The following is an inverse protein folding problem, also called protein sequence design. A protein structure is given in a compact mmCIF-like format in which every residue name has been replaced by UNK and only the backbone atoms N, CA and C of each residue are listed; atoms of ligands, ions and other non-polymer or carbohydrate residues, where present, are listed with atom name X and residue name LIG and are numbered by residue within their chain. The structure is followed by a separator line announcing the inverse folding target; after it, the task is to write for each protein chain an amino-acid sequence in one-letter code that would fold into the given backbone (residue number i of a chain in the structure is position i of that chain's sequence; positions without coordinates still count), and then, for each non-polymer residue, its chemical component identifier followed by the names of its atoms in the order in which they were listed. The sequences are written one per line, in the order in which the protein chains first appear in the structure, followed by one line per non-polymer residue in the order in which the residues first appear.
data_IF_231047648203
#
_entry.id   IF_231047648203
#
_cell.length_a   1.000
_cell.length_b   1.000
_cell.length_c   1.000
_cell.angle_alpha   90.00
_cell.angle_beta   90.00
_cell.angle_gamma   90.00
#
_symmetry.space_group_name_H-M   'P 1'
#
loop_
_entity.id
_entity.type
_entity.pdbx_description
1 polymer ?
#
# COMPACT_ATOMS: atom_id res chain seq x y z
N UNK A 1 28.03 -7.79 -18.58
CA UNK A 1 28.28 -8.33 -17.20
C UNK A 1 28.88 -9.42 -16.72
N UNK A 2 30.09 -9.71 -15.79
CA UNK A 2 30.41 -10.92 -15.15
C UNK A 2 29.54 -11.53 -14.33
N UNK A 3 30.20 -13.11 -15.04
CA UNK A 3 29.45 -14.73 -14.18
C UNK A 3 29.16 -14.01 -13.14
N UNK A 4 30.41 -13.82 -12.01
CA UNK A 4 30.48 -13.53 -10.68
C UNK A 4 29.40 -12.40 -10.32
N UNK A 5 29.44 -11.30 -10.87
CA UNK A 5 28.40 -10.27 -10.33
C UNK A 5 26.80 -10.59 -10.82
N UNK A 6 26.51 -10.95 -12.06
CA UNK A 6 25.22 -11.89 -12.06
C UNK A 6 24.63 -12.97 -11.06
N UNK A 7 25.88 -14.15 -10.89
CA UNK A 7 25.60 -15.20 -9.78
C UNK A 7 25.13 -14.38 -8.38
N UNK A 8 26.04 -12.71 -7.99
CA UNK A 8 25.62 -12.24 -6.78
C UNK A 8 24.57 -11.83 -7.17
N UNK A 9 23.78 -11.17 -7.88
CA UNK A 9 22.19 -10.36 -8.04
C UNK A 9 21.72 -11.73 -7.74
N UNK A 10 21.40 -12.61 -8.20
CA UNK A 10 20.47 -14.20 -8.54
C UNK A 10 20.56 -14.61 -6.98
N UNK A 11 21.45 -14.86 -6.05
CA UNK A 11 21.45 -14.59 -4.81
C UNK A 11 21.10 -14.13 -3.96
N UNK A 12 21.03 -12.62 -4.12
CA UNK A 12 20.40 -11.53 -3.59
C UNK A 12 18.92 -11.49 -3.83
N UNK A 13 18.48 -11.82 -5.30
CA UNK A 13 17.34 -12.21 -5.41
C UNK A 13 16.45 -13.18 -4.61
N UNK A 14 17.05 -14.28 -4.78
CA UNK A 14 16.79 -15.21 -4.17
C UNK A 14 16.59 -15.36 -2.31
N UNK A 15 17.50 -13.91 -1.56
CA UNK A 15 17.61 -13.95 -0.48
C UNK A 15 16.48 -12.45 -0.15
N UNK A 16 15.58 -12.05 -1.30
CA UNK A 16 14.83 -11.13 -1.13
C UNK A 16 15.37 -9.74 -1.07
N UNK A 17 17.18 -9.65 -0.92
CA UNK A 17 17.74 -8.47 -1.52
C UNK A 17 18.18 -7.58 -2.31
N UNK A 18 18.32 -6.20 -2.38
CA UNK A 18 18.63 -5.88 -3.36
C UNK A 18 19.97 -5.88 -4.00
N UNK A 19 20.03 -6.33 -5.22
CA UNK A 19 21.25 -6.40 -5.81
C UNK A 19 21.96 -5.60 -6.60
N UNK A 20 21.79 -4.75 -6.64
CA UNK A 20 22.53 -3.17 -7.02
C UNK A 20 22.44 -3.39 -8.17
N UNK A 21 22.46 -4.71 -9.23
CA UNK A 21 22.30 -4.71 -10.78
C UNK A 21 21.43 -4.40 -11.09
N UNK A 22 21.36 -3.97 -12.09
CA UNK A 22 20.03 -3.86 -13.26
C UNK A 22 19.42 -5.31 -13.63
N UNK A 23 18.19 -5.34 -13.19
CA UNK A 23 17.89 -6.79 -13.24
C UNK A 23 17.45 -7.24 -14.52
N UNK A 24 17.28 -6.03 -15.44
CA UNK A 24 16.89 -6.55 -17.29
C UNK A 24 18.13 -7.00 -18.07
N UNK A 25 19.52 -6.68 -17.53
CA UNK A 25 20.80 -7.15 -17.63
C UNK A 25 20.84 -8.34 -17.28
N UNK A 26 20.75 -8.77 -15.81
CA UNK A 26 20.92 -10.05 -14.95
C UNK A 26 19.79 -10.59 -16.16
N UNK A 27 18.68 -10.53 -16.14
CA UNK A 27 18.01 -11.20 -16.93
C UNK A 27 18.51 -11.97 -18.56
N UNK A 28 18.88 -10.78 -19.25
CA UNK A 28 19.54 -10.83 -20.81
C UNK A 28 20.54 -11.67 -20.32
N UNK A 29 21.27 -11.59 -19.51
CA UNK A 29 22.65 -12.91 -18.96
C UNK A 29 22.19 -13.83 -18.91
N UNK A 30 21.00 -14.26 -18.21
CA UNK A 30 20.41 -16.15 -17.89
C UNK A 30 19.95 -16.15 -19.44
N UNK A 31 19.35 -15.17 -20.36
CA UNK A 31 19.18 -16.13 -21.91
C UNK A 31 19.77 -16.15 -22.29
N UNK A 32 20.83 -15.27 -22.15
CA UNK A 32 22.51 -15.80 -23.04
C UNK A 32 23.20 -16.77 -22.09
N UNK A 33 23.38 -16.68 -21.05
CA UNK A 33 24.73 -18.06 -20.35
C UNK A 33 23.54 -19.30 -19.58
N UNK A 34 24.24 -20.15 -20.03
CA UNK A 34 23.61 -21.76 -20.02
C UNK A 34 23.96 -22.21 -17.87
N UNK A 35 25.00 -21.89 -17.91
CA UNK A 35 25.84 -21.75 -16.68
C UNK A 35 25.53 -21.28 -15.23
N UNK A 36 24.92 -19.59 -15.74
CA UNK A 36 24.44 -18.86 -14.92
C UNK A 36 22.94 -19.77 -14.66
N UNK A 37 22.35 -20.10 -15.91
CA UNK A 37 20.96 -21.11 -15.79
C UNK A 37 20.98 -22.05 -14.86
N UNK A 38 22.04 -22.84 -15.35
CA UNK A 38 22.06 -24.33 -14.23
C UNK A 38 22.22 -24.08 -12.90
N UNK A 39 23.18 -22.80 -12.61
CA UNK A 39 23.29 -22.65 -11.45
C UNK A 39 21.76 -22.37 -10.75
N UNK A 40 21.50 -21.33 -11.28
CA UNK A 40 20.21 -20.78 -10.46
C UNK A 40 19.10 -21.50 -10.50
N UNK A 41 18.41 -22.80 -11.11
CA UNK A 41 18.14 -23.66 -11.17
C UNK A 41 18.67 -24.74 -9.82
N UNK A 42 19.94 -24.87 -9.60
CA UNK A 42 20.28 -25.65 -8.41
C UNK A 42 19.92 -24.44 -7.27
N UNK A 43 20.45 -23.55 -7.47
CA UNK A 43 20.13 -22.59 -6.16
C UNK A 43 18.77 -22.28 -5.72
N UNK A 44 17.49 -22.81 -6.27
CA UNK A 44 16.48 -22.20 -6.02
C UNK A 44 15.93 -23.59 -5.91
N UNK A 45 16.17 -24.55 -6.23
CA UNK A 45 15.87 -26.13 -6.07
C UNK A 45 16.91 -26.52 -4.09
N UNK A 46 17.22 -25.48 -3.86
CA UNK A 46 18.07 -25.86 -2.60
C UNK A 46 17.63 -25.04 -1.72
N UNK A 47 17.22 -23.24 -2.04
CA UNK A 47 16.43 -22.83 -1.26
C UNK A 47 15.05 -23.51 -0.68
N UNK A 48 14.56 -24.27 -1.74
CA UNK A 48 12.94 -25.05 -1.25
C UNK A 48 12.97 -25.98 -0.50
N UNK A 49 14.26 -26.77 -0.47
CA UNK A 49 14.83 -27.63 0.29
C UNK A 49 15.13 -27.60 1.79
N UNK A 50 15.20 -26.40 1.82
CA UNK A 50 15.50 -25.51 3.46
C UNK A 50 14.12 -25.12 3.88
N UNK A 51 13.47 -24.56 3.11
CA UNK A 51 12.17 -23.96 3.52
C UNK A 51 11.08 -24.71 3.73
N UNK A 52 11.39 -26.09 3.05
CA UNK A 52 10.14 -27.43 3.40
C UNK A 52 11.33 -28.21 4.19
N UNK A 53 11.17 -27.64 5.69
CA UNK A 53 11.98 -28.30 6.42
C UNK A 53 11.90 -30.15 6.49
N UNK A 54 13.03 -30.83 6.96
CA UNK A 54 12.84 -32.86 6.46
C UNK A 54 11.24 -33.19 6.53
N UNK A 55 10.71 -33.55 5.45
CA UNK A 55 9.65 -33.92 5.92
C UNK A 55 9.87 -35.00 7.17
N UNK A 56 9.14 -34.80 8.22
CA UNK A 56 9.06 -35.81 9.21
C UNK A 56 8.84 -37.11 8.68
N UNK A 57 9.57 -37.92 8.78
CA UNK A 57 8.96 -39.13 8.16
C UNK A 57 7.99 -39.84 9.56
N UNK A 58 6.56 -40.25 9.28
CA UNK A 58 5.96 -40.72 10.10
C UNK A 58 6.14 -42.02 10.51
N UNK A 59 7.00 -42.32 11.42
CA UNK A 59 7.21 -43.77 12.31
C UNK A 59 8.12 -44.62 11.85
N UNK A 60 9.30 -44.71 13.08
CA UNK A 60 10.25 -45.91 12.28
C UNK A 60 11.44 -45.77 13.29
N UNK A 61 10.62 -46.75 14.68
CA UNK A 61 12.04 -46.77 15.17
C UNK A 61 13.05 -47.92 14.97
N UNK A 62 14.01 -48.03 14.04
CA UNK A 62 15.30 -48.70 14.43
C UNK A 62 16.63 -48.26 13.82
N UNK A 63 17.42 -48.12 15.12
CA UNK A 63 18.53 -48.43 14.96
C UNK A 63 19.47 -49.17 13.76
N UNK A 64 19.73 -49.02 12.25
CA UNK A 64 21.04 -49.39 12.00
C UNK A 64 21.64 -48.48 10.94
N UNK A 65 22.72 -47.73 11.02
CA UNK A 65 24.30 -48.30 10.64
C UNK A 65 23.94 -48.91 9.03
N UNK A 66 24.42 -48.31 8.08
CA UNK A 66 25.32 -49.36 7.04
C UNK A 66 25.83 -47.60 5.99
N UNK A 67 27.20 -48.37 6.51
CA UNK A 67 28.63 -47.37 6.00
C UNK A 67 27.80 -47.29 4.04
N UNK A 68 27.90 -45.87 3.63
CA UNK A 68 28.34 -45.67 2.19
C UNK A 68 29.55 -44.91 2.21
N UNK A 69 30.94 -45.86 2.07
CA UNK A 69 32.27 -45.41 2.41
C UNK A 69 32.32 -44.09 0.71
N UNK A 70 32.49 -42.78 1.68
CA UNK A 70 32.95 -41.34 0.51
C UNK A 70 34.08 -40.94 2.00
N UNK A 71 35.41 -40.96 1.01
CA UNK A 71 36.79 -40.50 1.34
C UNK A 71 37.09 -39.29 2.21
N UNK A 72 38.04 -39.43 3.17
CA UNK A 72 38.40 -38.23 3.69
C UNK A 72 38.21 -36.67 3.40
N UNK A 73 37.17 -36.33 2.68
CA UNK A 73 36.82 -34.92 2.95
C UNK A 73 36.45 -34.50 4.14
N UNK A 74 37.86 -33.91 4.90
CA UNK A 74 37.22 -33.45 6.39
C UNK A 74 35.80 -32.58 6.33
N UNK A 75 34.96 -32.99 7.33
CA UNK A 75 33.76 -31.97 7.58
C UNK A 75 34.11 -30.99 8.20
N UNK A 76 34.03 -29.95 7.91
CA UNK A 76 34.77 -28.88 8.06
C UNK A 76 34.28 -29.08 9.67
N UNK A 77 35.28 -28.25 10.73
CA UNK A 77 35.06 -28.74 11.60
C UNK A 77 34.20 -27.46 12.07
N UNK A 78 33.59 -27.46 13.29
CA UNK A 78 32.54 -26.17 13.46
C UNK A 78 33.43 -25.04 13.77
N UNK A 79 33.63 -24.56 13.42
CA UNK A 79 34.01 -22.75 14.01
C UNK A 79 33.95 -22.97 15.25
N UNK A 80 35.20 -22.44 16.60
CA UNK A 80 35.03 -22.41 17.84
C UNK A 80 33.78 -21.67 17.62
N UNK A 81 32.84 -21.92 19.35
CA UNK A 81 31.75 -21.25 19.52
C UNK A 81 32.08 -19.26 19.74
N UNK A 82 33.40 -19.15 20.68
CA UNK A 82 34.13 -17.97 20.23
C UNK A 82 34.21 -16.98 19.29
N UNK A 83 34.73 -17.96 18.21
CA UNK A 83 34.67 -17.32 16.77
C UNK A 83 33.28 -16.65 16.22
N UNK A 84 32.72 -17.88 16.21
CA UNK A 84 31.07 -17.99 16.25
C UNK A 84 30.36 -16.27 16.26
N UNK A 85 31.08 -16.28 17.62
CA UNK A 85 29.79 -15.29 18.47
C UNK A 85 30.88 -13.86 18.15
N UNK A 86 32.29 -14.08 17.64
CA UNK A 86 32.77 -12.77 17.03
C UNK A 86 32.40 -12.13 15.60
N UNK A 87 32.09 -13.41 15.16
CA UNK A 87 31.76 -13.41 13.86
C UNK A 87 30.10 -12.53 13.62
N UNK A 88 29.56 -13.41 14.84
CA UNK A 88 27.82 -12.83 14.74
C UNK A 88 27.89 -11.14 15.45
N UNK A 89 28.39 -11.54 16.56
CA UNK A 89 28.67 -9.46 16.79
C UNK A 89 29.15 -8.67 16.07
N UNK A 90 29.99 -9.25 14.76
CA UNK A 90 30.91 -8.03 13.31
C UNK A 90 29.83 -8.37 12.52
N UNK A 91 28.67 -9.26 12.17
CA UNK A 91 27.81 -9.41 11.17
C UNK A 91 26.47 -8.60 11.81
N UNK A 92 25.75 -8.41 12.79
CA UNK A 92 25.16 -7.94 13.70
C UNK A 92 25.06 -6.01 13.55
N UNK A 93 26.63 -6.24 13.87
CA UNK A 93 27.15 -4.44 13.96
C UNK A 93 27.21 -4.04 12.65
N UNK A 94 27.86 -5.01 11.65
CA UNK A 94 27.44 -4.14 10.04
C UNK A 94 26.11 -4.14 9.86
N UNK A 95 25.50 -4.98 9.85
CA UNK A 95 23.91 -5.20 8.99
C UNK A 95 23.01 -4.69 9.55
N UNK A 96 22.70 -4.33 10.97
CA UNK A 96 21.92 -4.03 12.12
C UNK A 96 22.00 -1.96 11.67
N UNK A 97 23.04 -1.32 10.97
CA UNK A 97 22.83 0.12 11.27
C UNK A 97 22.48 0.22 9.47
N UNK A 98 22.83 -0.74 8.73
CA UNK A 98 21.86 -0.29 7.22
C UNK A 98 20.32 -0.84 7.15
N UNK A 99 20.16 -2.36 7.58
CA UNK A 99 19.01 -2.38 8.10
C UNK A 99 18.17 -0.88 9.08
N UNK A 100 18.34 -0.93 9.89
CA UNK A 100 17.45 0.06 10.74
C UNK A 100 17.72 1.62 9.91
N UNK A 101 18.68 1.65 9.11
CA UNK A 101 18.28 2.98 8.08
C UNK A 101 16.99 2.70 7.18
N UNK A 102 17.41 1.33 6.48
CA UNK A 102 15.92 1.32 5.54
C UNK A 102 14.53 1.58 6.85
N UNK A 103 14.72 0.53 7.20
CA UNK A 103 12.95 0.42 8.13
C UNK A 103 13.02 2.06 9.08
N UNK A 104 14.13 2.52 9.10
CA UNK A 104 13.92 3.92 9.83
C UNK A 104 12.70 4.68 8.70
N UNK A 105 13.27 5.17 7.26
CA UNK A 105 12.64 5.89 6.61
C UNK A 105 11.33 5.57 6.34
N UNK A 106 11.11 3.81 5.87
CA UNK A 106 9.71 3.55 5.72
C UNK A 106 8.83 3.60 7.20
N UNK A 107 9.37 3.24 8.26
CA UNK A 107 8.60 3.50 9.69
C UNK A 107 8.25 4.96 9.83
N UNK A 108 8.89 5.94 9.56
CA UNK A 108 8.60 7.16 9.30
C UNK A 108 7.58 8.05 8.36
N UNK A 109 7.72 7.25 7.04
CA UNK A 109 6.66 7.38 6.06
C UNK A 109 5.70 6.87 6.32
N UNK A 110 5.50 5.69 7.16
CA UNK A 110 3.84 5.11 7.56
C UNK A 110 3.35 5.60 8.52
N UNK A 111 4.38 6.32 9.76
CA UNK A 111 4.03 7.02 10.54
C UNK A 111 3.37 8.36 10.40
N UNK A 112 4.05 9.14 9.76
CA UNK A 112 3.68 10.78 9.06
C UNK A 112 2.40 10.31 8.16
N UNK A 113 2.30 9.15 7.45
CA UNK A 113 0.96 9.30 6.40
C UNK A 113 -0.17 9.05 7.85
N UNK A 114 0.08 8.42 8.57
CA UNK A 114 -1.05 8.15 9.67
C UNK A 114 -1.56 9.13 10.05
N UNK A 115 -0.41 10.22 10.44
CA UNK A 115 -0.87 11.50 11.11
C UNK A 115 -1.40 12.60 10.20
N UNK A 116 -1.05 12.86 8.76
CA UNK A 116 -1.85 13.22 7.72
C UNK A 116 -3.20 12.58 7.31
N UNK A 117 -3.38 11.54 7.38
CA UNK A 117 -4.30 10.81 7.36
C UNK A 117 -5.47 11.35 8.69
N UNK A 118 -5.11 11.64 9.67
CA UNK A 118 -6.20 11.98 11.07
C UNK A 118 -6.08 13.71 10.45
N UNK A 119 -5.49 14.30 9.99
CA UNK A 119 -5.41 15.48 9.87
C UNK A 119 -6.46 16.06 8.72
N UNK A 120 -6.48 15.02 7.77
CA UNK A 120 -7.22 15.02 6.45
C UNK A 120 -8.70 15.20 6.98
N UNK A 121 -8.69 13.90 8.02
CA UNK A 121 -9.98 13.56 8.47
C UNK A 121 -10.58 14.68 9.32
N UNK A 122 -9.97 15.43 9.68
CA UNK A 122 -10.34 16.39 10.82
C UNK A 122 -10.49 17.92 9.76
N UNK A 123 -9.81 17.88 8.92
CA UNK A 123 -10.15 19.33 8.01
C UNK A 123 -11.74 18.80 7.05
N UNK A 124 -11.54 18.01 6.73
CA UNK A 124 -13.19 17.16 6.21
C UNK A 124 -14.46 17.22 7.18
N UNK A 125 -13.90 17.02 8.12
CA UNK A 125 -15.12 16.75 9.76
C UNK A 125 -15.30 18.36 9.78
N UNK A 126 -14.42 19.36 9.91
CA UNK A 126 -14.53 20.80 10.37
C UNK A 126 -15.42 21.55 9.21
N UNK A 127 -15.16 20.94 8.22
CA UNK A 127 -15.56 22.08 6.70
C UNK A 127 -16.92 21.27 6.30
N UNK A 128 -17.12 20.20 6.82
CA UNK A 128 -18.36 19.75 6.68
C UNK A 128 -19.35 19.94 7.49
N UNK A 129 -18.91 20.14 8.74
CA UNK A 129 -19.73 20.67 9.99
C UNK A 129 -20.14 22.40 9.98
N UNK A 130 -18.80 22.94 9.13
CA UNK A 130 -19.53 24.41 8.41
C UNK A 130 -20.50 24.41 7.64
N UNK A 131 -20.37 23.56 6.41
CA UNK A 131 -21.56 23.12 5.65
C UNK A 131 -22.84 23.17 6.30
N UNK A 132 -22.79 22.11 7.29
CA UNK A 132 -24.51 21.97 7.91
C UNK A 132 -24.44 22.98 8.73
N UNK A 133 -23.63 23.66 9.45
CA UNK A 133 -23.64 24.86 10.10
C UNK A 133 -24.64 26.29 9.36
N UNK A 134 -24.29 26.33 8.01
CA UNK A 134 -24.20 27.25 7.11
C UNK A 134 -25.71 26.84 6.17
N UNK A 135 -26.20 25.81 5.97
CA UNK A 135 -27.35 25.37 5.62
C UNK A 135 -28.71 25.46 6.80
N UNK A 136 -28.06 25.15 8.01
CA UNK A 136 -29.52 25.11 8.69
C UNK A 136 -29.35 27.17 8.86
N UNK A 137 -28.67 27.40 8.95
CA UNK A 137 -28.81 29.26 9.02
C UNK A 137 -28.76 29.91 7.62
N UNK A 138 -29.01 28.97 6.60
CA UNK A 138 -29.76 29.19 5.25
C UNK A 138 -31.41 29.01 5.64
N UNK A 139 -31.55 27.77 5.69
CA UNK A 139 -33.17 27.18 6.30
C UNK A 139 -33.39 28.29 6.86
N UNK A 140 -33.24 28.95 8.40
CA UNK A 140 -33.72 29.30 9.27
C UNK A 140 -33.90 30.85 8.51
N UNK A 141 -33.23 31.67 7.74
CA UNK A 141 -33.86 32.49 7.04
C UNK A 141 -34.37 32.61 6.10
N UNK A 142 -34.37 31.80 4.79
CA UNK A 142 -34.94 31.45 3.80
C UNK A 142 -36.66 31.16 4.38
N UNK A 143 -37.09 30.63 5.76
CA UNK A 143 -38.17 30.44 6.29
C UNK A 143 -38.69 31.65 7.34
N UNK A 144 -37.69 32.26 7.33
CA UNK A 144 -38.51 33.81 8.08
C UNK A 144 -38.76 34.91 6.85
N UNK A 145 -38.09 34.42 5.84
CA UNK A 145 -38.36 35.00 4.03
C UNK A 145 -39.29 34.93 3.70
N UNK A 146 -39.87 33.76 3.73
CA UNK A 146 -41.14 32.99 2.79
C UNK A 146 -42.22 33.51 4.05
N UNK A 147 -42.10 34.08 5.08
CA UNK A 147 -42.95 33.90 6.07
C UNK A 147 -43.66 32.79 6.84
N UNK A 148 -42.70 31.82 6.45
CA UNK A 148 -43.44 30.70 6.93
C UNK A 148 -42.91 30.27 7.88
N UNK A 149 -43.67 30.49 9.35
CA UNK A 149 -43.01 30.04 10.39
C UNK A 149 -43.42 28.31 10.93
N UNK A 150 -42.34 27.57 10.16
CA UNK A 150 -42.73 26.11 10.47
C UNK A 150 -42.93 25.20 11.40
N UNK A 151 -42.68 25.86 12.59
CA UNK A 151 -43.79 25.52 13.12
C UNK A 151 -44.76 25.82 13.69
N UNK A 152 -45.62 26.42 13.00
CA UNK A 152 -46.79 26.87 12.88
C UNK A 152 -47.50 27.19 11.50
N UNK A 153 -47.44 26.65 10.20
CA UNK A 153 -47.45 26.51 9.12
C UNK A 153 -48.02 25.07 9.05
N UNK A 154 -49.45 24.77 8.51
CA UNK A 154 -50.33 23.40 8.54
C UNK A 154 -50.68 23.77 6.82
N UNK A 155 -50.26 22.51 6.34
CA UNK A 155 -51.43 22.09 5.14
C UNK A 155 -50.55 22.41 4.12
N UNK A 156 -51.24 23.00 2.50
CA UNK A 156 -50.28 22.54 1.43
C UNK A 156 -49.20 23.41 1.22
N UNK A 157 -49.54 24.64 1.71
CA UNK A 157 -48.60 26.01 1.76
C UNK A 157 -47.36 25.37 2.36
N UNK A 158 -47.44 24.96 3.63
CA UNK A 158 -46.26 24.29 4.03
C UNK A 158 -45.32 23.48 3.62
N UNK A 159 -46.28 22.38 3.15
CA UNK A 159 -45.62 21.29 2.11
C UNK A 159 -44.67 22.01 1.03
N UNK A 160 -45.08 22.86 0.41
CA UNK A 160 -44.56 23.82 -0.87
C UNK A 160 -43.43 24.59 -0.16
N UNK A 161 -43.19 25.21 0.50
CA UNK A 161 -42.79 26.10 1.31
C UNK A 161 -41.31 25.13 1.75
N UNK A 162 -41.69 23.63 2.34
CA UNK A 162 -40.33 22.69 3.06
C UNK A 162 -39.77 22.37 1.63
N UNK A 163 -40.66 21.72 0.94
CA UNK A 163 -40.22 21.27 -0.63
C UNK A 163 -39.03 22.28 -1.28
N UNK A 164 -39.89 23.41 -1.72
CA UNK A 164 -38.65 24.36 -2.08
C UNK A 164 -37.19 25.32 -1.41
N UNK A 165 -37.69 24.73 0.28
CA UNK A 165 -35.91 24.92 1.01
C UNK A 165 -35.55 24.10 0.96
N UNK A 166 -36.24 22.26 0.48
CA UNK A 166 -35.28 21.43 0.66
C UNK A 166 -34.30 21.20 -0.79
N UNK A 167 -35.30 21.83 -1.94
CA UNK A 167 -34.40 22.11 -2.87
C UNK A 167 -32.86 22.39 -3.17
N UNK A 168 -33.52 24.01 -2.68
CA UNK A 168 -32.21 24.56 -2.19
C UNK A 168 -31.26 24.08 -1.40
N UNK A 169 -31.17 22.96 -0.36
CA UNK A 169 -30.30 22.65 0.94
C UNK A 169 -29.90 21.78 0.76
N UNK A 170 -30.38 20.23 -0.25
CA UNK A 170 -30.72 19.26 -1.23
C UNK A 170 -29.23 18.85 -1.40
N UNK A 171 -28.38 19.59 -2.14
CA UNK A 171 -26.88 19.71 -2.76
C UNK A 171 -25.95 19.90 -1.78
N UNK A 172 -26.21 21.24 -0.56
CA UNK A 172 -25.28 20.92 0.68
C UNK A 172 -25.23 19.89 1.50
N UNK A 173 -26.37 19.38 1.73
CA UNK A 173 -26.52 18.35 2.52
C UNK A 173 -26.09 16.55 2.56
N UNK A 174 -25.97 16.38 0.49
CA UNK A 174 -25.51 15.76 0.07
C UNK A 174 -23.36 15.80 -0.20
N UNK A 175 -23.22 16.77 -0.25
CA UNK A 175 -22.21 17.79 -0.10
C UNK A 175 -21.51 17.12 1.61
N UNK A 176 -22.21 17.64 2.38
CA UNK A 176 -21.87 17.11 4.08
C UNK A 176 -21.79 15.74 4.58
N UNK A 177 -22.72 14.86 3.73
CA UNK A 177 -22.79 13.43 4.07
C UNK A 177 -21.42 12.92 3.49
N UNK A 178 -20.81 13.46 2.20
CA UNK A 178 -19.65 13.07 1.50
C UNK A 178 -18.62 13.46 2.53
N UNK A 179 -18.16 14.41 3.27
CA UNK A 179 -17.26 14.80 3.69
C UNK A 179 -17.66 14.10 4.96
N UNK A 180 -18.63 13.90 5.43
CA UNK A 180 -18.50 12.77 6.94
C UNK A 180 -17.91 11.65 6.82
N UNK A 181 -18.27 10.72 5.33
CA UNK A 181 -18.25 9.31 4.53
C UNK A 181 -16.50 9.47 4.78
N UNK A 182 -15.86 10.67 3.92
CA UNK A 182 -14.47 10.30 4.18
C UNK A 182 -13.96 11.07 5.68
N UNK A 183 -14.54 11.70 5.85
CA UNK A 183 -13.55 11.76 7.36
C UNK A 183 -13.77 10.27 8.28
N UNK A 184 -14.70 9.44 8.08
CA UNK A 184 -14.59 8.78 8.89
C UNK A 184 -14.10 7.64 8.63
N UNK A 185 -13.70 7.14 6.89
CA UNK A 185 -12.81 6.41 6.50
C UNK A 185 -11.65 6.73 6.71
N UNK A 186 -11.27 7.59 6.78
CA UNK A 186 -9.63 8.50 6.83
C UNK A 186 -9.32 7.90 8.26
N UNK A 187 -10.37 8.11 8.91
CA UNK A 187 -9.88 7.48 10.80
C UNK A 187 -9.88 6.36 10.82
N UNK A 188 -10.75 5.84 9.64
CA UNK A 188 -10.17 3.79 9.99
C UNK A 188 -9.26 3.65 9.67
N UNK A 189 -8.75 3.74 8.62
CA UNK A 189 -7.81 3.86 7.77
C UNK A 189 -6.37 3.84 8.66
N UNK A 190 -6.83 5.22 9.09
CA UNK A 190 -5.23 5.51 9.84
C UNK A 190 -5.17 4.65 11.19
N UNK A 191 -6.22 3.98 11.83
CA UNK A 191 -6.08 3.25 12.98
C UNK A 191 -5.90 1.79 12.34
N UNK A 192 -6.57 1.28 11.22
CA UNK A 192 -5.79 -0.18 10.75
C UNK A 192 -5.65 0.22 9.55
N UNK A 193 -4.17 0.73 8.78
CA UNK A 193 -3.61 0.52 7.50
C UNK A 193 -4.18 -0.50 6.67
N UNK A 194 -4.39 -1.87 6.95
CA UNK A 194 -4.94 -2.60 6.27
C UNK A 194 -6.06 -2.14 5.18
N UNK A 195 -7.13 -1.60 6.37
CA UNK A 195 -8.40 -1.45 5.57
C UNK A 195 -7.61 -0.11 4.01
N UNK A 196 -6.61 0.41 4.21
CA UNK A 196 -6.52 1.56 3.26
C UNK A 196 -6.35 0.96 1.69
N UNK A 197 -6.14 -0.64 1.50
CA UNK A 197 -6.19 -1.51 0.04
C UNK A 197 -7.73 -1.38 -0.22
N UNK A 198 -8.93 -2.00 0.59
CA UNK A 198 -10.08 -1.86 0.19
C UNK A 198 -10.62 -0.30 -0.12
N UNK A 199 -10.19 0.46 0.60
CA UNK A 199 -10.86 2.06 0.40
C UNK A 199 -10.44 3.09 -0.73
N UNK A 200 -9.08 3.03 -1.17
CA UNK A 200 -8.36 3.90 -1.98
C UNK A 200 -9.34 3.62 -3.26
N UNK A 201 -9.72 2.31 -4.28
CA UNK A 201 -10.37 2.66 -4.98
C UNK A 201 -11.54 3.66 -4.80
N UNK A 202 -12.77 3.46 -4.04
CA UNK A 202 -13.48 4.61 -3.58
C UNK A 202 -13.24 5.69 -3.58
N UNK A 203 -12.10 6.11 -2.57
CA UNK A 203 -11.78 7.69 -2.56
C UNK A 203 -11.07 8.23 -4.48
N UNK A 204 -9.89 7.31 -4.65
CA UNK A 204 -9.44 7.32 -6.15
C UNK A 204 -10.51 7.82 -7.04
N UNK A 205 -11.72 6.76 -6.61
CA UNK A 205 -12.67 6.88 -8.18
C UNK A 205 -13.49 8.62 -7.90
N UNK A 206 -14.07 8.59 -6.50
CA UNK A 206 -14.53 10.09 -6.12
C UNK A 206 -13.64 11.34 -6.40
N UNK A 207 -12.40 11.11 -6.29
CA UNK A 207 -11.62 12.23 -6.69
C UNK A 207 -11.57 12.42 -8.28
N UNK A 208 -11.14 11.40 -9.07
CA UNK A 208 -10.92 11.29 -10.68
C UNK A 208 -12.18 11.79 -10.66
N UNK A 209 -13.71 11.54 -10.50
CA UNK A 209 -15.04 11.91 -11.41
C UNK A 209 -15.51 13.13 -10.64
N UNK A 210 -14.82 14.12 -9.72
CA UNK A 210 -14.58 15.21 -9.19
C UNK A 210 -14.37 15.86 -9.87
N UNK A 211 -12.84 15.66 -9.95
CA UNK A 211 -11.88 16.48 -11.13
C UNK A 211 -12.25 16.72 -12.20
N UNK A 212 -13.27 15.27 -12.90
CA UNK A 212 -14.01 15.33 -14.65
C UNK A 212 -14.76 16.58 -14.19
N UNK A 213 -16.02 16.44 -13.05
CA UNK A 213 -16.90 17.58 -13.25
C UNK A 213 -16.60 18.83 -12.94
N UNK A 214 -15.45 19.18 -12.33
CA UNK A 214 -14.70 20.46 -12.09
C UNK A 214 -14.46 21.00 -13.43
N UNK A 215 -13.87 20.04 -14.17
CA UNK A 215 -13.76 20.39 -15.67
C UNK A 215 -14.38 21.18 -16.30
N UNK A 216 -16.02 20.33 -16.31
CA UNK A 216 -17.33 21.27 -16.84
C UNK A 216 -17.89 22.20 -16.54
N UNK A 217 -17.21 22.59 -15.17
CA UNK A 217 -17.89 23.43 -14.80
C UNK A 217 -16.64 24.93 -14.53
N UNK A 218 -15.55 24.43 -15.10
CA UNK A 218 -14.68 25.16 -15.25
C UNK A 218 -14.78 25.72 -16.47
N UNK A 219 -15.22 25.11 -17.80
CA UNK A 219 -15.77 25.68 -18.91
C UNK A 219 -17.13 26.54 -19.07
N UNK A 220 -18.00 26.11 -17.85
CA UNK A 220 -18.47 27.03 -17.95
C UNK A 220 -18.77 27.98 -17.19
N UNK A 221 -17.57 28.27 -16.23
CA UNK A 221 -17.31 29.50 -15.58
C UNK A 221 -17.56 29.54 -13.93
N UNK A 222 -17.98 28.74 -13.50
CA UNK A 222 -18.88 28.29 -12.18
C UNK A 222 -18.40 28.03 -11.01
N UNK A 223 -16.88 28.04 -11.77
CA UNK A 223 -15.86 27.25 -10.60
C UNK A 223 -15.97 28.22 -9.92
N UNK A 224 -16.21 27.91 -8.35
CA UNK A 224 -15.80 28.69 -7.01
C UNK A 224 -14.27 28.49 -6.52
N UNK A 225 -13.38 29.07 -5.89
CA UNK A 225 -12.89 29.12 -4.79
C UNK A 225 -12.78 27.41 -3.89
N UNK A 226 -14.29 27.80 -3.43
CA UNK A 226 -14.47 26.89 -2.31
C UNK A 226 -14.38 25.18 -3.04
N UNK A 227 -15.27 25.51 -4.06
CA UNK A 227 -14.92 24.14 -5.17
C UNK A 227 -13.56 23.93 -5.38
N UNK A 228 -12.63 24.35 -5.92
CA UNK A 228 -11.26 24.03 -6.22
C UNK A 228 -10.75 23.81 -4.31
N UNK A 229 -11.15 24.24 -3.78
CA UNK A 229 -10.32 23.44 -2.56
C UNK A 229 -10.94 22.42 -1.73
N UNK A 230 -11.85 22.43 -2.51
CA UNK A 230 -12.74 20.71 -1.88
C UNK A 230 -12.35 20.03 -2.32
N UNK A 231 -11.98 20.12 -3.89
CA UNK A 231 -12.06 19.39 -4.91
C UNK A 231 -10.07 18.76 -4.85
N UNK A 232 -9.14 19.67 -4.39
CA UNK A 232 -7.65 19.63 -3.67
C UNK A 232 -7.80 19.01 -2.55
N UNK A 233 -8.96 18.84 -1.24
CA UNK A 233 -8.73 18.34 0.16
C UNK A 233 -8.89 16.89 -0.72
N UNK A 234 -10.00 16.59 -1.33
CA UNK A 234 -10.38 15.20 -1.62
C UNK A 234 -9.02 14.36 -2.58
N UNK A 235 -8.70 14.99 -3.50
CA UNK A 235 -7.59 14.70 -4.12
C UNK A 235 -6.05 14.19 -3.75
N UNK A 236 -6.13 15.21 -2.68
CA UNK A 236 -5.08 14.98 -1.37
C UNK A 236 -5.23 13.84 -0.33
N UNK A 237 -6.68 13.67 -0.30
CA UNK A 237 -6.99 12.70 0.80
C UNK A 237 -6.93 11.40 -0.06
N UNK A 238 -6.91 11.26 -1.02
CA UNK A 238 -7.09 10.02 -2.42
C UNK A 238 -5.45 9.74 -2.19
N UNK A 239 -4.57 10.86 -2.79
CA UNK A 239 -3.20 10.49 -2.74
C UNK A 239 -2.69 10.05 -1.52
N UNK A 240 -3.10 10.45 -0.28
CA UNK A 240 -2.50 10.11 1.26
C UNK A 240 -2.75 8.66 1.56
N UNK A 241 -4.48 8.17 1.20
CA UNK A 241 -4.50 6.52 1.14
C UNK A 241 -3.87 5.89 0.41
N UNK A 242 -3.76 6.18 -1.03
CA UNK A 242 -2.57 5.40 -1.60
C UNK A 242 -1.43 5.41 -1.17
N UNK A 243 -1.13 6.15 -0.84
CA UNK A 243 0.42 6.37 -0.16
C UNK A 243 0.35 5.42 0.79
N UNK A 244 -0.31 5.49 2.03
CA UNK A 244 -0.55 4.51 2.83
C UNK A 244 -0.74 3.04 2.54
N UNK A 245 -1.61 2.61 1.63
CA UNK A 245 -1.97 1.49 1.03
C UNK A 245 -0.38 0.88 0.28
N UNK A 246 0.33 1.92 -0.57
CA UNK A 246 2.17 1.70 -1.04
C UNK A 246 2.52 1.64 -0.24
N UNK A 247 2.73 1.90 0.97
CA UNK A 247 3.85 2.15 2.26
C UNK A 247 3.75 0.83 2.88
N UNK A 248 2.28 0.09 2.74
CA UNK A 248 2.01 -1.44 3.53
C UNK A 248 2.83 -2.48 1.93
N UNK A 249 3.71 -2.42 1.17
CA UNK A 249 4.11 -2.72 0.18
C UNK A 249 6.29 -2.63 0.08
N UNK A 250 7.07 -3.50 0.36
CA UNK A 250 8.23 -2.88 -0.30
C UNK A 250 8.27 -2.61 -1.44
N UNK A 251 9.66 -1.88 -1.69
CA UNK A 251 9.66 -1.77 -2.80
C UNK A 251 10.13 -2.40 -3.87
N UNK A 252 10.61 -3.56 -3.47
CA UNK A 252 10.87 -4.74 -4.41
C UNK A 252 9.94 -5.59 -4.43
N UNK A 253 8.14 -5.36 -3.76
CA UNK A 253 7.64 -6.20 -4.30
C UNK A 253 6.55 -5.50 -5.54
N UNK A 254 6.62 -4.00 -4.95
CA UNK A 254 5.94 -2.83 -5.63
C UNK A 254 6.69 -3.03 -7.79
N UNK A 255 8.28 -3.26 -7.44
CA UNK A 255 9.35 -3.31 -9.03
C UNK A 255 8.73 -5.04 -9.60
N UNK A 256 8.34 -5.87 -8.51
CA UNK A 256 8.24 -6.82 -8.95
C UNK A 256 6.74 -6.88 -9.46
N UNK A 257 5.66 -6.61 -8.91
CA UNK A 257 4.54 -6.22 -9.22
C UNK A 257 4.26 -5.50 -10.92
N UNK A 258 5.22 -4.59 -11.05
CA UNK A 258 5.35 -3.64 -12.16
C UNK A 258 5.78 -4.32 -13.61
N UNK A 259 7.02 -5.14 -13.14
CA UNK A 259 7.70 -6.16 -14.21
C UNK A 259 6.45 -7.13 -15.10
N UNK A 260 5.82 -7.45 -13.56
CA UNK A 260 4.90 -8.31 -13.89
C UNK A 260 3.78 -8.04 -14.88
N UNK A 261 3.12 -6.67 -14.81
CA UNK A 261 2.39 -6.42 -15.74
C UNK A 261 3.07 -5.66 -16.65
N UNK A 262 4.28 -4.92 -16.95
CA UNK A 262 4.97 -4.44 -18.12
C UNK A 262 4.89 -6.16 -19.06
N UNK A 263 4.78 -7.13 -18.50
CA UNK A 263 4.91 -8.66 -19.67
C UNK A 263 6.64 -8.91 -19.40
N UNK A 264 7.10 -8.30 -18.55
CA UNK A 264 8.43 -9.09 -18.13
C UNK A 264 8.22 -10.57 -17.40
N UNK A 265 8.92 -11.07 -17.79
CA UNK A 265 8.79 -12.40 -17.46
C UNK A 265 9.66 -12.65 -16.06
N UNK A 266 9.30 -12.73 -14.98
CA UNK A 266 9.65 -12.85 -13.36
C UNK A 266 10.01 -14.00 -13.36
N UNK A 267 11.36 -14.44 -14.41
CA UNK A 267 12.20 -15.79 -14.21
C UNK A 267 12.51 -15.73 -12.45
N UNK A 268 12.10 -16.71 -11.85
CA UNK A 268 12.35 -17.35 -10.69
C UNK A 268 11.76 -17.37 -9.53
N UNK A 269 10.18 -17.38 -9.62
CA UNK A 269 9.21 -17.22 -8.42
C UNK A 269 8.82 -18.92 -8.27
N UNK A 270 8.72 -19.76 -7.68
CA UNK A 270 8.09 -21.08 -7.96
C UNK A 270 6.46 -20.81 -8.16
N UNK A 271 6.28 -20.76 -9.21
CA UNK A 271 4.91 -20.64 -9.59
C UNK A 271 5.06 -21.26 -10.80
N UNK A 272 5.92 -21.43 -12.19
CA UNK A 272 5.49 -21.21 -13.64
C UNK A 272 5.84 -23.10 -13.27
N UNK A 273 4.55 -23.45 -13.08
CA UNK A 273 4.55 -25.10 -13.37
C UNK A 273 3.03 -25.03 -14.36
N UNK A 274 3.25 -25.53 -15.47
CA UNK A 274 2.46 -25.20 -16.68
C UNK A 274 1.21 -26.44 -15.91
N UNK A 275 0.10 -26.41 -15.39
CA UNK A 275 -0.91 -27.07 -15.86
C UNK A 275 -1.98 -27.53 -16.93
#
# INVERSE_FOLDING_TARGET
MKCEDVRAALSARLDGEQSGADDDVVDAHLDACDECRAWFEKAVALNRSLLMGPAGEPGGTASASASGVVGPAARPSLPDPADMAALSERILSTVEPERRRRERAWFFVTGSARVLLVLLGVLHLVWGIGLLVGAGGAMDQASVDAGVDLGRALGDDAAAAAAALDELVAPTIDAVALRMAFAVGMFWAAWRPRAAMGMTPVYGAAAMFSIGFATHDLVLGTLGVADVAGLALMAVSALALGLVWLGGHTPAAMAQAWRAAAGRPVQGLPGDVEY
#
